data_IF_934638729301
#
_entry.id   IF_934638729301
#
_cell.length_a   1.000
_cell.length_b   1.000
_cell.length_c   1.000
_cell.angle_alpha   90.00
_cell.angle_beta   90.00
_cell.angle_gamma   90.00
#
_symmetry.space_group_name_H-M   'P 1'
#
loop_
_entity.id
_entity.type
_entity.pdbx_description
1 polymer ?
#
# COMPACT_ATOMS: atom_id res chain seq x y z
N UNK A 1 13.72 6.20 -50.28
CA UNK A 1 13.21 6.96 -48.97
C UNK A 1 12.73 6.20 -47.65
N UNK A 2 14.47 5.88 -46.96
CA UNK A 2 14.00 4.68 -45.88
C UNK A 2 13.29 4.95 -45.14
N UNK A 3 12.06 4.45 -44.42
CA UNK A 3 11.49 4.70 -43.39
C UNK A 3 12.27 3.65 -41.95
N UNK A 4 12.80 4.23 -41.57
CA UNK A 4 13.62 3.28 -40.47
C UNK A 4 12.81 3.19 -39.43
N UNK A 5 12.82 1.65 -39.17
CA UNK A 5 11.35 1.14 -38.11
C UNK A 5 12.24 1.54 -37.05
N UNK A 6 11.02 2.58 -35.95
CA UNK A 6 11.67 2.91 -34.92
C UNK A 6 11.16 1.63 -33.92
N UNK A 7 11.57 0.87 -33.29
CA UNK A 7 11.72 -0.14 -32.34
C UNK A 7 10.90 0.22 -31.53
N UNK A 8 9.25 -0.51 -31.04
CA UNK A 8 8.24 -0.12 -30.17
C UNK A 8 9.09 0.27 -28.48
N UNK A 9 10.15 -0.13 -28.30
CA UNK A 9 11.20 0.40 -27.00
C UNK A 9 11.83 1.72 -27.53
N UNK A 10 11.87 2.24 -28.25
CA UNK A 10 12.50 3.51 -28.89
C UNK A 10 11.60 4.64 -28.69
N UNK A 11 10.13 3.88 -28.85
CA UNK A 11 8.84 5.04 -28.58
C UNK A 11 8.57 5.19 -27.33
N UNK A 12 8.91 4.03 -26.25
CA UNK A 12 8.74 4.00 -25.14
C UNK A 12 9.42 4.95 -24.11
N UNK A 13 11.05 4.83 -24.66
CA UNK A 13 12.28 5.21 -24.02
C UNK A 13 12.02 7.09 -24.48
N UNK A 14 12.20 7.49 -25.36
CA UNK A 14 11.25 9.01 -25.92
C UNK A 14 10.60 9.27 -25.20
N UNK A 15 9.60 8.56 -24.94
CA UNK A 15 7.91 9.12 -24.50
C UNK A 15 8.47 9.10 -22.90
N UNK A 16 8.87 8.24 -22.19
CA UNK A 16 9.60 8.67 -21.18
C UNK A 16 10.58 9.68 -20.60
N UNK A 17 11.53 9.97 -21.54
CA UNK A 17 12.20 11.71 -21.66
C UNK A 17 11.13 12.99 -21.53
N UNK A 18 10.38 12.52 -22.48
CA UNK A 18 9.28 13.74 -22.82
C UNK A 18 8.61 13.94 -21.40
N UNK A 19 8.48 12.85 -20.44
CA UNK A 19 7.89 13.17 -19.21
C UNK A 19 8.47 14.15 -18.23
N UNK A 20 10.09 13.39 -18.44
CA UNK A 20 11.10 14.55 -17.70
C UNK A 20 11.63 15.85 -17.59
N UNK A 21 11.13 16.35 -19.00
CA UNK A 21 11.41 17.39 -19.22
C UNK A 21 9.65 18.55 -19.01
N UNK A 22 8.89 17.50 -19.18
CA UNK A 22 7.68 18.10 -18.27
C UNK A 22 7.29 18.40 -17.18
N UNK A 23 7.40 17.41 -16.01
CA UNK A 23 7.94 17.59 -14.59
C UNK A 23 8.91 19.00 -14.42
N UNK A 24 9.33 19.80 -15.09
CA UNK A 24 9.95 20.97 -14.29
C UNK A 24 8.54 21.80 -14.79
N UNK A 25 7.60 21.55 -14.05
CA UNK A 25 6.66 22.33 -13.93
C UNK A 25 7.03 23.10 -12.16
N UNK A 26 6.72 24.24 -11.94
CA UNK A 26 6.68 24.96 -10.68
C UNK A 26 5.97 24.27 -9.29
N UNK A 27 6.68 23.87 -8.28
CA UNK A 27 5.91 23.45 -7.39
C UNK A 27 4.53 24.41 -7.24
N UNK A 28 3.09 23.83 -7.88
CA UNK A 28 1.80 24.62 -6.91
C UNK A 28 2.02 23.72 -5.56
N UNK A 29 1.34 25.32 -5.14
CA UNK A 29 1.02 24.77 -3.44
C UNK A 29 0.19 23.90 -2.93
N UNK A 30 0.61 23.05 -2.31
CA UNK A 30 0.33 21.92 -1.56
C UNK A 30 -0.90 22.11 -1.10
N UNK A 31 -1.71 21.29 -2.16
CA UNK A 31 -2.52 20.38 -1.49
C UNK A 31 -2.69 19.21 -0.64
N UNK A 32 -3.33 19.13 0.36
CA UNK A 32 -3.28 17.95 1.14
C UNK A 32 -3.34 16.66 0.54
N UNK A 33 -2.06 16.18 0.32
CA UNK A 33 -1.85 15.04 -0.40
C UNK A 33 -2.49 13.94 0.56
N UNK A 34 -3.26 13.19 0.70
CA UNK A 34 -3.61 11.87 1.47
C UNK A 34 -2.79 11.40 1.40
N UNK A 35 -2.06 11.19 2.73
CA UNK A 35 -1.06 10.82 3.12
C UNK A 35 -1.54 9.27 3.26
N UNK A 36 -0.58 8.23 1.96
CA UNK A 36 -1.21 7.31 2.60
C UNK A 36 -0.46 6.67 3.58
N UNK A 37 -1.22 5.19 4.10
CA UNK A 37 -0.55 5.05 5.28
C UNK A 37 0.61 5.00 5.42
N UNK A 38 1.88 4.85 4.39
CA UNK A 38 3.31 4.67 4.24
C UNK A 38 3.83 5.67 4.88
N UNK A 39 3.29 7.11 4.25
CA UNK A 39 3.60 8.46 4.63
C UNK A 39 3.31 9.34 5.91
N UNK A 40 2.11 8.15 6.48
CA UNK A 40 1.10 8.99 8.15
C UNK A 40 2.70 8.77 9.16
N UNK A 41 3.06 9.76 10.21
CA UNK A 41 3.76 9.06 10.85
C UNK A 41 3.52 8.34 11.96
N UNK A 42 2.21 8.18 12.40
CA UNK A 42 1.46 7.30 13.38
C UNK A 42 1.25 5.52 12.97
N UNK A 43 1.81 5.14 11.89
CA UNK A 43 2.07 3.91 11.47
C UNK A 43 3.54 3.67 10.97
N UNK A 44 3.62 1.88 11.21
CA UNK A 44 5.02 1.50 10.86
C UNK A 44 4.10 0.26 9.64
N UNK A 45 4.97 0.20 8.94
CA UNK A 45 4.87 -0.95 8.24
C UNK A 45 5.88 -2.20 8.91
N UNK A 46 4.99 -3.41 8.77
CA UNK A 46 5.23 -4.52 9.33
C UNK A 46 4.64 -5.31 8.08
N UNK A 47 5.84 -6.74 8.23
CA UNK A 47 5.89 -7.47 6.89
C UNK A 47 5.48 -8.86 7.95
N UNK A 48 4.82 -9.80 7.67
CA UNK A 48 4.66 -11.18 8.13
C UNK A 48 4.42 -12.00 7.26
N UNK A 49 4.58 -13.53 7.44
CA UNK A 49 4.55 -15.03 6.93
C UNK A 49 3.19 -15.26 7.12
N UNK A 50 2.41 -15.42 6.33
CA UNK A 50 0.69 -16.08 6.69
C UNK A 50 0.51 -16.82 5.50
N UNK A 51 0.12 -18.38 6.11
CA UNK A 51 -0.35 -19.39 5.07
C UNK A 51 -1.17 -18.69 4.09
N UNK A 52 -1.06 -18.86 2.62
CA UNK A 52 -1.55 -19.33 1.37
C UNK A 52 -2.69 -18.76 1.04
N UNK A 53 -3.43 -19.80 2.28
CA UNK A 53 -5.14 -20.08 2.02
C UNK A 53 -5.82 -18.20 2.78
N UNK A 54 -5.13 -18.39 4.06
CA UNK A 54 -5.34 -17.37 5.28
C UNK A 54 -5.22 -16.58 3.92
N UNK A 55 -4.56 -16.17 3.56
CA UNK A 55 -3.98 -14.64 2.71
C UNK A 55 -4.97 -14.54 1.50
N UNK A 56 -5.02 -15.41 1.33
CA UNK A 56 -6.78 -15.52 0.26
C UNK A 56 -7.75 -15.21 0.74
N UNK A 57 -8.03 -15.65 1.89
CA UNK A 57 -9.63 -15.53 2.80
C UNK A 57 -9.62 -14.22 3.33
N UNK A 58 -8.49 -13.60 3.79
CA UNK A 58 -8.50 -12.12 4.13
C UNK A 58 -8.50 -11.06 3.10
N UNK A 59 -7.75 -11.50 1.89
CA UNK A 59 -8.25 -10.38 0.77
C UNK A 59 -9.59 -10.42 0.46
N UNK A 60 -10.47 -11.96 0.41
CA UNK A 60 -11.53 -11.43 0.13
C UNK A 60 -12.63 -11.13 0.97
N UNK A 61 -12.07 -11.29 2.96
CA UNK A 61 -13.13 -10.86 3.33
C UNK A 61 -13.04 -9.24 3.42
N UNK A 62 -11.84 -8.49 3.16
CA UNK A 62 -11.83 -6.77 2.81
C UNK A 62 -12.41 -6.62 2.04
N UNK A 63 -12.05 -7.16 0.66
CA UNK A 63 -13.20 -6.84 -0.55
C UNK A 63 -14.33 -7.05 -0.03
N UNK A 64 -15.14 -7.72 0.47
CA UNK A 64 -16.67 -8.53 0.59
C UNK A 64 -17.13 -6.98 1.98
N UNK A 65 -16.12 -6.51 2.68
CA UNK A 65 -16.27 -5.61 3.74
C UNK A 65 -16.27 -4.02 3.12
N UNK A 66 -15.26 -3.85 2.29
CA UNK A 66 -15.07 -2.37 1.66
C UNK A 66 -14.11 -2.47 2.71
N UNK A 67 -13.17 -2.99 3.28
CA UNK A 67 -12.57 -2.59 4.33
C UNK A 67 -10.78 -2.58 4.09
N UNK A 68 -9.86 -2.08 4.64
CA UNK A 68 -8.31 -2.12 4.04
C UNK A 68 -7.62 -3.33 4.97
N UNK A 69 -7.45 -4.35 4.63
CA UNK A 69 -6.89 -6.01 5.32
C UNK A 69 -5.52 -4.93 6.59
N UNK A 70 -5.12 -3.88 6.18
CA UNK A 70 -4.54 -3.49 6.95
C UNK A 70 -5.51 -3.38 9.23
N UNK A 71 -6.56 -2.25 8.79
CA UNK A 71 -7.52 -2.06 9.77
C UNK A 71 -7.78 -3.65 10.43
N UNK A 72 -8.13 -4.70 9.49
CA UNK A 72 -8.65 -5.98 10.02
C UNK A 72 -7.55 -6.92 10.63
N UNK A 73 -6.55 -6.57 10.41
CA UNK A 73 -5.23 -7.26 11.17
C UNK A 73 -4.99 -6.83 12.02
N UNK A 74 -5.22 -5.15 12.73
CA UNK A 74 -4.69 -4.16 13.57
C UNK A 74 -6.13 -4.87 14.75
N UNK A 75 -7.50 -4.53 14.68
CA UNK A 75 -8.08 -5.02 15.15
C UNK A 75 -8.39 -6.33 16.00
N UNK A 76 -7.79 -7.04 14.97
CA UNK A 76 -7.50 -8.39 15.30
C UNK A 76 -6.42 -8.45 16.58
N UNK A 77 -5.23 -8.02 16.38
CA UNK A 77 -4.04 -7.79 17.39
C UNK A 77 -4.42 -7.31 18.35
N UNK A 78 -5.09 -6.04 18.30
CA UNK A 78 -5.80 -5.57 19.55
C UNK A 78 -6.57 -6.31 20.92
N UNK A 79 -7.46 -7.01 20.02
CA UNK A 79 -8.30 -7.77 20.52
C UNK A 79 -7.84 -9.33 21.30
N UNK A 80 -6.72 -9.31 20.15
CA UNK A 80 -5.71 -10.51 21.20
C UNK A 80 -4.95 -10.35 22.21
N UNK A 81 -4.58 -8.77 22.14
CA UNK A 81 -3.59 -8.47 23.42
C UNK A 81 -4.29 -7.74 24.41
N UNK A 82 -5.63 -7.63 24.03
CA UNK A 82 -6.49 -7.57 25.34
C UNK A 82 -7.15 -8.77 26.00
N UNK A 83 -7.18 -9.77 25.28
CA UNK A 83 -7.78 -10.99 25.86
C UNK A 83 -6.48 -11.83 26.70
N UNK A 84 -5.74 -11.30 26.26
CA UNK A 84 -4.00 -12.03 26.47
C UNK A 84 -3.91 -11.27 27.97
N UNK A 85 -4.30 -10.06 28.55
CA UNK A 85 -4.23 -9.08 29.80
C UNK A 85 -5.33 -9.16 30.52
N UNK A 86 -6.72 -9.54 30.43
CA UNK A 86 -7.91 -10.51 31.34
C UNK A 86 -7.46 -11.83 31.56
N UNK A 87 -6.37 -12.86 31.40
CA UNK A 87 -5.81 -13.84 31.95
C UNK A 87 -5.09 -14.36 32.65
N UNK A 88 -4.21 -12.55 32.86
CA UNK A 88 -3.15 -12.64 33.65
C UNK A 88 -4.00 -12.34 34.91
N UNK A 89 -4.64 -10.83 34.68
CA UNK A 89 -5.10 -10.80 36.37
C UNK A 89 -6.24 -11.46 36.78
N UNK A 90 -6.70 -12.90 36.86
CA UNK A 90 -7.37 -13.62 36.89
C UNK A 90 -6.96 -15.10 37.60
N UNK A 91 -5.26 -14.64 37.59
CA UNK A 91 -4.28 -15.75 38.31
C UNK A 91 -3.39 -15.33 39.26
N UNK A 92 -3.94 -13.47 39.74
CA UNK A 92 -3.40 -12.43 41.01
C UNK A 92 -4.71 -12.18 41.76
#
# INVERSE_FOLDING_TARGET
MNKKKTSRFDDLIDAARSRQQRDKLQPTEDQPISQSKSTDPAYIRTTIYLPKQLHRQLKAAAISQERQMSDIVAELIEQWLVAGQQSKEKID
#
